data_IF_226411569480
#
_entry.id   IF_226411569480
#
_cell.length_a   1.000
_cell.length_b   1.000
_cell.length_c   1.000
_cell.angle_alpha   90.00
_cell.angle_beta   90.00
_cell.angle_gamma   90.00
#
_symmetry.space_group_name_H-M   'P 1'
#
loop_
_entity.id
_entity.type
_entity.pdbx_description
1 polymer ?
#
# COMPACT_ATOMS: atom_id res chain seq x y z
N UNK A 1 -14.84 11.49 -22.81
CA UNK A 1 -13.57 11.41 -21.94
C UNK A 1 -12.70 11.20 -23.00
N UNK A 2 -11.68 11.04 -22.92
CA UNK A 2 -10.18 11.00 -23.61
C UNK A 2 -9.73 9.44 -23.15
N UNK A 3 -9.63 8.52 -23.77
CA UNK A 3 -8.98 7.10 -23.44
C UNK A 3 -7.52 7.32 -22.27
N UNK A 4 -6.68 8.21 -22.26
CA UNK A 4 -5.64 8.36 -21.73
C UNK A 4 -5.74 8.44 -20.05
N UNK A 5 -7.42 8.89 -19.26
CA UNK A 5 -7.51 9.05 -17.81
C UNK A 5 -7.75 7.41 -17.49
N UNK A 6 -8.51 6.98 -17.98
CA UNK A 6 -9.00 5.59 -17.57
C UNK A 6 -7.40 4.29 -17.65
N UNK A 7 -6.69 4.21 -18.67
CA UNK A 7 -6.13 3.91 -19.12
C UNK A 7 -4.40 4.15 -17.65
N UNK A 8 -4.90 5.00 -17.33
CA UNK A 8 -3.93 6.04 -16.48
C UNK A 8 -4.20 5.54 -14.95
N UNK A 9 -5.73 5.51 -14.69
CA UNK A 9 -6.15 4.57 -13.23
C UNK A 9 -5.57 3.35 -13.04
N UNK A 10 -5.83 2.96 -14.16
CA UNK A 10 -5.76 1.24 -14.26
C UNK A 10 -4.41 0.44 -14.35
N UNK A 11 -3.37 1.42 -14.92
CA UNK A 11 -1.52 1.30 -14.87
C UNK A 11 -0.97 1.62 -13.68
N UNK A 12 -1.48 2.90 -13.11
CA UNK A 12 -1.14 3.24 -11.66
C UNK A 12 -1.63 2.45 -10.68
N UNK A 13 -2.75 1.47 -10.70
CA UNK A 13 -3.16 0.95 -9.50
C UNK A 13 -2.16 -0.50 -9.48
N UNK A 14 -1.89 -1.13 -10.70
CA UNK A 14 -1.01 -2.45 -11.17
C UNK A 14 0.55 -2.72 -10.33
N UNK A 15 0.93 -1.20 -10.78
CA UNK A 15 1.98 -0.80 -9.42
C UNK A 15 2.37 -0.61 -8.72
N UNK A 16 0.98 -0.17 -8.23
CA UNK A 16 1.02 0.14 -6.49
C UNK A 16 0.72 -1.23 -6.05
N UNK A 17 0.05 -2.09 -6.85
CA UNK A 17 -0.20 -3.54 -6.04
C UNK A 17 0.90 -4.04 -6.04
N UNK A 18 1.37 -4.15 -7.00
CA UNK A 18 3.31 -4.62 -6.97
C UNK A 18 3.97 -4.33 -5.71
N UNK A 19 4.41 -3.08 -5.68
CA UNK A 19 4.93 -2.19 -4.15
C UNK A 19 4.64 -2.73 -3.23
N UNK A 20 2.92 -3.06 -3.18
CA UNK A 20 2.60 -3.13 -1.71
C UNK A 20 2.81 -4.85 -1.48
N UNK A 21 3.14 -5.53 -2.68
CA UNK A 21 3.41 -7.18 -2.49
C UNK A 21 4.85 -7.28 -2.14
N UNK A 22 5.42 -6.51 -2.78
CA UNK A 22 7.27 -6.73 -2.39
C UNK A 22 7.29 -6.35 -0.93
N UNK A 23 6.93 -5.05 -0.76
CA UNK A 23 6.75 -4.67 1.02
C UNK A 23 6.57 -5.29 1.71
N UNK A 24 5.37 -6.14 1.67
CA UNK A 24 4.71 -7.24 2.32
C UNK A 24 5.67 -8.27 3.10
N UNK A 25 6.50 -8.44 1.88
CA UNK A 25 7.02 -10.01 1.64
C UNK A 25 8.45 -9.58 2.66
N UNK A 26 8.81 -8.19 2.06
CA UNK A 26 10.04 -7.85 2.77
C UNK A 26 9.72 -7.71 4.72
N UNK A 27 8.48 -6.94 5.08
CA UNK A 27 7.82 -7.16 6.00
C UNK A 27 7.72 -8.53 6.76
N UNK A 28 7.26 -9.53 5.84
CA UNK A 28 7.25 -10.99 6.81
C UNK A 28 8.82 -11.69 6.84
N UNK A 29 9.93 -11.17 6.17
CA UNK A 29 11.30 -11.16 5.87
C UNK A 29 12.20 -10.99 7.32
N UNK A 30 11.11 -9.30 7.62
CA UNK A 30 11.78 -8.76 9.10
C UNK A 30 11.10 -9.73 9.96
N UNK A 31 9.66 -10.24 10.19
CA UNK A 31 8.90 -10.60 10.99
C UNK A 31 9.86 -11.93 11.76
N UNK A 32 10.27 -13.06 10.87
CA UNK A 32 11.11 -13.79 11.03
C UNK A 32 12.60 -13.58 11.94
N UNK A 33 12.96 -12.36 11.69
CA UNK A 33 14.07 -11.91 12.72
C UNK A 33 13.74 -10.79 14.11
N UNK A 34 12.38 -10.60 14.00
CA UNK A 34 12.18 -9.65 14.74
C UNK A 34 10.76 -9.72 15.70
N UNK A 35 11.40 -10.90 17.06
CA UNK A 35 10.01 -11.23 17.90
C UNK A 35 9.34 -9.69 18.55
N UNK A 36 9.87 -9.16 19.08
CA UNK A 36 9.34 -8.08 19.99
C UNK A 36 9.05 -7.38 19.01
N UNK A 37 8.77 -7.23 17.43
CA UNK A 37 8.08 -6.29 16.35
C UNK A 37 7.10 -7.03 15.97
N UNK A 38 6.83 -7.93 16.33
CA UNK A 38 5.82 -9.31 15.57
C UNK A 38 4.32 -8.40 15.32
N UNK A 39 3.54 -8.41 16.37
CA UNK A 39 2.77 -7.56 16.78
C UNK A 39 2.43 -5.79 15.39
N UNK A 40 3.40 -5.30 15.20
CA UNK A 40 3.88 -4.23 14.76
C UNK A 40 3.89 -4.54 12.79
N UNK A 41 4.76 -5.72 12.65
CA UNK A 41 5.16 -6.20 11.45
C UNK A 41 3.50 -6.70 10.73
N UNK A 42 2.80 -7.59 11.97
CA UNK A 42 1.49 -8.39 11.17
C UNK A 42 0.50 -6.76 10.94
N UNK A 43 0.77 -6.17 11.65
CA UNK A 43 -0.62 -5.08 11.40
C UNK A 43 0.11 -4.30 10.07
N UNK A 44 1.08 -3.95 10.33
CA UNK A 44 1.04 -3.44 8.39
C UNK A 44 1.55 -3.99 7.56
N UNK A 45 1.62 -5.70 7.41
CA UNK A 45 1.36 -6.34 6.09
C UNK A 45 -0.39 -6.65 6.18
N UNK A 46 -1.14 -6.76 7.50
CA UNK A 46 -2.86 -6.64 7.27
C UNK A 46 -3.24 -5.52 6.25
N UNK A 47 -2.84 -4.23 6.91
CA UNK A 47 -3.25 -2.88 5.82
C UNK A 47 -2.61 -3.29 4.60
N UNK A 48 -1.53 -3.31 4.40
CA UNK A 48 -1.15 -3.83 3.08
C UNK A 48 -1.94 -4.49 2.22
N UNK A 49 -2.13 -5.95 3.14
CA UNK A 49 -3.01 -7.14 2.14
C UNK A 49 -4.24 -6.11 1.75
N UNK A 50 -5.39 -5.42 2.64
CA UNK A 50 -6.09 -4.99 2.99
C UNK A 50 -6.16 -3.59 1.58
N UNK A 51 -5.10 -3.16 1.52
CA UNK A 51 -4.88 -1.84 0.54
C UNK A 51 -4.81 -2.52 -1.25
N UNK A 52 -4.05 -3.25 -0.72
CA UNK A 52 -4.12 -4.47 -2.36
C UNK A 52 -5.23 -4.93 -2.68
N UNK A 53 -6.58 -5.69 -1.75
CA UNK A 53 -7.72 -6.37 -1.84
C UNK A 53 -8.74 -4.96 -2.92
N UNK A 54 -8.83 -3.83 -1.87
CA UNK A 54 -9.33 -2.11 -2.22
C UNK A 54 -9.17 -2.00 -3.69
N UNK A 55 -7.89 -2.03 -4.04
CA UNK A 55 -7.21 -1.59 -5.26
C UNK A 55 -7.50 -2.64 -6.43
N UNK A 56 -7.09 -3.65 -5.71
CA UNK A 56 -7.77 -4.86 -6.72
C UNK A 56 -9.29 -4.77 -7.49
N UNK A 57 -10.02 -4.27 -6.24
CA UNK A 57 -12.11 -4.40 -6.47
C UNK A 57 -11.69 -3.87 -7.00
N UNK A 58 -11.56 -2.49 -7.19
CA UNK A 58 -11.68 -1.10 -7.66
C UNK A 58 -11.06 -1.00 -9.30
N UNK A 59 -9.81 -1.82 -9.69
CA UNK A 59 -9.20 -1.82 -11.12
C UNK A 59 -10.46 -2.91 -11.68
N UNK A 60 -11.12 -3.49 -11.13
CA UNK A 60 -12.06 -4.55 -11.30
C UNK A 60 -13.45 -3.96 -11.82
N UNK A 61 -14.02 -3.44 -11.19
CA UNK A 61 -15.22 -2.12 -11.15
C UNK A 61 -14.89 -1.43 -12.25
N UNK A 62 -13.25 -0.97 -12.55
CA UNK A 62 -13.26 0.33 -13.45
C UNK A 62 -13.11 -0.50 -14.91
N UNK A 63 -12.81 -1.31 -15.21
CA UNK A 63 -12.85 -2.28 -15.89
C UNK A 63 -14.42 -2.93 -16.68
N UNK A 64 -15.20 -3.07 -15.91
CA UNK A 64 -16.42 -3.61 -16.07
C UNK A 64 -17.30 -2.45 -16.11
N UNK A 65 -17.47 -1.11 -15.22
CA UNK A 65 -18.42 -0.40 -15.32
C UNK A 65 -18.07 0.54 -16.51
N UNK A 66 -17.52 0.52 -17.67
CA UNK A 66 -17.73 1.48 -18.68
C UNK A 66 -18.48 2.15 -19.17
N UNK A 67 -19.62 2.86 -18.40
CA UNK A 67 -20.79 3.38 -19.48
C UNK A 67 -20.60 4.94 -19.36
N UNK A 68 -20.31 5.64 -20.14
CA UNK A 68 -20.58 7.22 -20.50
C UNK A 68 -21.52 7.89 -19.42
N UNK A 69 -20.88 8.16 -18.76
CA UNK A 69 -22.10 9.02 -17.69
C UNK A 69 -21.23 10.16 -16.77
N UNK A 70 -22.13 11.34 -16.69
CA UNK A 70 -21.62 11.94 -15.66
C UNK A 70 -20.86 12.23 -14.43
N UNK A 71 -21.38 11.28 -13.80
CA UNK A 71 -20.96 10.50 -12.60
C UNK A 71 -20.06 9.55 -12.46
N UNK A 72 -19.59 9.18 -13.46
CA UNK A 72 -18.64 8.03 -13.42
C UNK A 72 -17.50 8.88 -13.93
N UNK A 73 -16.81 10.26 -14.13
CA UNK A 73 -16.16 11.17 -14.02
C UNK A 73 -15.81 11.82 -12.63
N UNK A 74 -16.39 12.29 -12.11
CA UNK A 74 -16.83 13.00 -10.34
C UNK A 74 -15.79 11.27 -9.47
N UNK A 75 -16.71 10.58 -10.09
CA UNK A 75 -15.69 9.20 -9.12
C UNK A 75 -14.55 8.88 -9.55
N UNK A 76 -14.19 8.56 -10.79
CA UNK A 76 -12.53 8.82 -11.27
C UNK A 76 -11.60 9.24 -10.78
N UNK A 77 -12.32 11.16 -10.72
CA UNK A 77 -10.83 11.54 -9.75
C UNK A 77 -11.00 11.70 -8.28
N UNK A 78 -12.17 11.02 -8.00
CA UNK A 78 -11.83 11.00 -6.76
C UNK A 78 -10.98 9.73 -6.53
N UNK A 79 -10.79 8.56 -7.20
CA UNK A 79 -10.37 7.45 -7.30
C UNK A 79 -8.70 7.60 -7.56
N UNK A 80 -8.14 8.35 -8.47
CA UNK A 80 -7.16 9.05 -8.89
C UNK A 80 -6.53 9.56 -7.72
N UNK A 81 -7.15 10.41 -6.86
CA UNK A 81 -6.62 11.27 -5.75
C UNK A 81 -6.38 10.46 -4.44
N UNK A 82 -7.18 9.18 -4.51
CA UNK A 82 -7.13 7.95 -3.06
C UNK A 82 -5.89 7.44 -3.28
N UNK A 83 -5.71 6.90 -5.08
CA UNK A 83 -4.89 5.87 -5.60
C UNK A 83 -3.45 6.72 -5.13
N UNK A 84 -3.28 8.01 -5.52
CA UNK A 84 -1.66 8.91 -5.42
C UNK A 84 -1.22 8.89 -4.17
N UNK A 85 -2.63 9.65 -3.27
CA UNK A 85 -2.13 9.32 -1.98
C UNK A 85 -2.01 7.99 -1.05
N UNK A 86 -2.11 7.25 -1.72
CA UNK A 86 -1.67 5.72 -1.57
C UNK A 86 -0.24 5.05 -1.64
N UNK A 87 -0.57 6.34 -2.83
CA UNK A 87 1.32 5.81 -3.51
C UNK A 87 1.76 6.60 -2.76
N UNK A 88 1.95 7.78 -2.61
CA UNK A 88 3.28 8.78 -1.52
C UNK A 88 3.11 7.74 -0.26
N UNK A 89 2.41 6.85 0.49
CA UNK A 89 2.44 6.33 1.62
C UNK A 89 3.26 5.40 1.10
N UNK A 90 3.09 4.53 0.54
CA UNK A 90 3.49 3.16 -0.18
C UNK A 90 4.75 3.48 -0.48
N UNK A 91 5.45 4.56 -1.28
CA UNK A 91 6.98 4.57 -1.41
C UNK A 91 7.62 4.83 -0.45
N UNK A 92 7.32 5.68 0.63
CA UNK A 92 8.22 5.96 1.99
C UNK A 92 7.98 4.84 2.52
N UNK A 93 7.13 4.07 2.48
CA UNK A 93 7.19 2.91 3.54
C UNK A 93 7.92 2.00 2.72
N UNK A 94 8.22 1.74 1.49
CA UNK A 94 8.49 0.48 0.37
C UNK A 94 10.59 1.15 1.03
N UNK A 95 10.41 2.09 0.61
CA UNK A 95 12.32 2.55 0.75
C UNK A 95 12.42 2.11 2.18
N UNK A 96 12.09 2.09 3.34
CA UNK A 96 12.37 2.04 4.80
C UNK A 96 12.42 0.53 4.68
N UNK A 97 11.55 -0.08 4.60
CA UNK A 97 11.40 -1.55 4.25
C UNK A 97 12.75 -2.45 3.47
N UNK A 98 13.07 -1.89 2.49
CA UNK A 98 14.12 -1.88 1.92
C UNK A 98 15.88 -1.56 2.29
N UNK A 99 15.53 -0.41 3.05
CA UNK A 99 17.11 -0.35 3.76
C UNK A 99 17.12 -0.95 4.87
N UNK A 100 15.68 -1.61 5.84
CA UNK A 100 15.65 -2.05 7.02
C UNK A 100 16.02 -4.04 6.03
N UNK A 101 16.02 -4.54 5.07
CA UNK A 101 15.79 -5.13 4.41
C UNK A 101 17.24 -5.80 3.80
N UNK A 102 17.89 -4.77 3.44
CA UNK A 102 19.37 -4.51 2.61
C UNK A 102 20.43 -4.49 3.92
N UNK A 103 20.24 -3.94 5.31
CA UNK A 103 21.36 -3.97 6.14
C UNK A 103 21.92 -5.26 6.55
N UNK A 104 21.08 -6.06 5.71
CA UNK A 104 21.55 -8.21 6.25
C UNK A 104 23.52 -7.91 5.61
N UNK A 105 23.62 -7.19 4.84
CA UNK A 105 24.61 -7.38 4.17
C UNK A 105 26.58 -7.18 4.53
N UNK A 106 26.71 -6.59 5.81
CA UNK A 106 27.80 -5.93 6.11
C UNK A 106 28.08 -6.92 7.55
N UNK A 107 29.00 -7.47 7.65
CA UNK A 107 29.84 -8.05 8.57
C UNK A 107 29.88 -7.87 10.12
N UNK A 108 29.05 -6.79 10.52
CA UNK A 108 28.78 -6.90 12.37
C UNK A 108 27.33 -7.68 12.44
N UNK A 109 27.30 -8.38 13.45
CA UNK A 109 26.40 -9.47 13.89
C UNK A 109 24.96 -8.80 13.58
N UNK A 110 24.06 -10.06 12.97
CA UNK A 110 22.94 -9.44 11.96
C UNK A 110 22.01 -9.18 12.41
N UNK A 111 21.37 -9.62 13.79
CA UNK A 111 20.04 -9.37 14.52
C UNK A 111 20.50 -7.45 15.22
N UNK A 112 21.63 -7.43 15.72
CA UNK A 112 22.12 -6.16 15.83
C UNK A 112 21.44 -4.86 15.17
N UNK A 113 22.12 -4.99 14.39
CA UNK A 113 22.33 -3.40 13.51
C UNK A 113 20.49 -3.18 12.86
N UNK A 114 19.88 -4.63 12.64
CA UNK A 114 18.63 -4.16 11.93
C UNK A 114 17.26 -3.98 13.36
N UNK A 115 17.99 -4.07 14.22
CA UNK A 115 17.49 -3.63 15.37
C UNK A 115 17.57 -2.48 16.10
N UNK A 116 18.36 -1.72 15.76
CA UNK A 116 19.06 -0.71 15.34
C UNK A 116 18.26 0.41 14.70
N UNK A 117 17.93 -0.23 13.31
CA UNK A 117 17.20 0.85 12.50
C UNK A 117 15.93 0.63 12.72
N UNK A 118 15.23 -0.40 13.36
CA UNK A 118 13.91 -0.81 13.57
C UNK A 118 13.21 0.15 14.68
N UNK A 119 12.87 1.20 14.45
CA UNK A 119 11.60 2.43 15.15
C UNK A 119 10.57 2.01 15.13
N UNK A 120 10.07 1.53 16.55
CA UNK A 120 8.70 1.13 16.60
C UNK A 120 7.94 2.45 16.34
N UNK A 121 7.92 3.44 16.99
CA UNK A 121 7.14 5.07 16.96
C UNK A 121 7.20 5.16 15.15
N UNK A 122 8.17 5.46 14.47
CA UNK A 122 7.90 5.35 12.76
C UNK A 122 7.36 4.67 12.54
N UNK A 123 7.73 2.94 12.59
CA UNK A 123 6.66 1.78 12.10
C UNK A 123 5.12 1.98 12.41
N UNK A 124 4.67 2.74 13.72
CA UNK A 124 3.55 3.23 13.94
C UNK A 124 3.16 4.33 13.16
N UNK A 125 3.79 5.17 12.94
CA UNK A 125 3.30 6.50 12.21
C UNK A 125 3.41 6.27 10.41
N UNK A 126 3.81 5.10 10.14
CA UNK A 126 3.57 4.62 8.65
C UNK A 126 1.88 3.58 8.99
N UNK A 127 1.80 2.64 10.00
CA UNK A 127 0.43 2.05 10.21
C UNK A 127 -0.62 3.19 10.45
N UNK A 128 -0.08 3.87 11.02
CA UNK A 128 -1.38 5.49 11.14
C UNK A 128 -1.62 5.92 9.67
N UNK A 129 -0.37 5.71 9.33
CA UNK A 129 -0.99 6.82 7.41
C UNK A 129 -1.70 5.19 6.21
N UNK A 130 -0.99 4.17 6.84
CA UNK A 130 -1.35 3.09 6.22
C UNK A 130 -3.53 2.96 6.41
N UNK A 131 -3.79 2.89 7.61
CA UNK A 131 -4.90 2.76 7.93
C UNK A 131 -6.07 3.95 7.64
N UNK A 132 -5.27 5.29 6.95
CA UNK A 132 -5.66 6.21 7.18
C UNK A 132 -6.48 6.13 5.13
N UNK A 133 -5.13 5.06 4.66
CA UNK A 133 -5.37 5.52 3.20
C UNK A 133 -6.99 4.02 3.24
N UNK A 134 -6.65 2.85 3.88
CA UNK A 134 -7.71 1.56 4.34
C UNK A 134 -8.49 2.24 3.98
N UNK A 135 -9.57 3.30 5.38
CA UNK A 135 -10.73 3.76 5.31
C UNK A 135 -10.93 4.82 4.37
N UNK A 136 -10.15 5.72 3.37
CA UNK A 136 -10.75 5.99 2.59
C UNK A 136 -11.06 5.12 0.97
N UNK A 137 -9.83 4.14 0.59
CA UNK A 137 -10.60 2.84 -0.09
C UNK A 137 -11.72 2.31 0.07
N UNK A 138 -11.84 1.88 0.89
CA UNK A 138 -13.13 1.17 1.45
C UNK A 138 -14.52 2.13 1.84
N UNK A 139 -14.04 3.86 1.29
CA UNK A 139 -15.46 4.51 1.15
C UNK A 139 -15.49 4.36 -0.37
N UNK A 140 -14.76 4.61 -1.23
CA UNK A 140 -14.53 3.92 -2.24
C UNK A 140 -15.17 2.90 -2.96
N UNK A 141 -14.65 2.06 -2.12
CA UNK A 141 -15.39 0.71 -2.72
C UNK A 141 -16.85 0.48 -2.48
N UNK A 142 -17.31 1.14 -0.85
CA UNK A 142 -18.73 1.02 -1.19
C UNK A 142 -19.61 1.97 -1.73
N UNK A 143 -18.76 3.36 -2.32
CA UNK A 143 -19.84 3.59 -3.23
C UNK A 143 -19.80 3.02 -4.75
N UNK A 144 -18.84 2.05 -4.86
CA UNK A 144 -18.90 0.81 -6.50
C UNK A 144 -20.42 -0.06 -6.28
N UNK A 145 -20.67 -0.35 -4.87
CA UNK A 145 -21.42 -1.22 -4.51
C UNK A 145 -23.21 -0.76 -4.56
N UNK A 146 -23.23 0.10 -5.07
CA UNK A 146 -24.96 0.90 -4.88
C UNK A 146 -24.82 0.75 -6.82
#
# INVERSE_FOLDING_TARGET
MDPGSIFGVISGAVQLVQVITQTAAGLATLREKFSHADLTIRSLIGELVTIKSAITQLDEWARYNTRDTAEENEYDEGLFVALDGCRAVMDVLSDQVAALTRGNDTQFGIGTRVKILWNEDIMRAHQDRLHAQVLALQLLVQACQW
#
